data_IF_541102860084
#
_entry.id   IF_541102860084
#
_cell.length_a   1.000
_cell.length_b   1.000
_cell.length_c   1.000
_cell.angle_alpha   90.00
_cell.angle_beta   90.00
_cell.angle_gamma   90.00
#
_symmetry.space_group_name_H-M   'P 1'
#
loop_
_entity.id
_entity.type
_entity.pdbx_description
1 polymer ?
#
# COMPACT_ATOMS: atom_id res chain seq x y z
N UNK A 1 -17.11 -7.08 9.44
CA UNK A 1 -16.02 -8.12 9.43
C UNK A 1 -15.56 -8.37 8.54
N UNK A 2 -14.48 -9.70 7.76
CA UNK A 2 -14.35 -9.44 6.31
C UNK A 2 -15.03 -10.80 6.46
N UNK A 3 -15.65 -11.35 5.15
CA UNK A 3 -16.67 -12.67 5.20
C UNK A 3 -15.33 -13.66 5.25
N UNK A 4 -15.74 -14.82 5.83
CA UNK A 4 -14.72 -15.73 5.51
C UNK A 4 -14.83 -16.22 4.01
N UNK A 5 -13.66 -16.22 3.49
CA UNK A 5 -13.10 -16.82 2.30
C UNK A 5 -13.80 -18.37 2.10
N UNK A 6 -14.10 -18.39 0.56
CA UNK A 6 -14.38 -19.87 0.69
C UNK A 6 -13.77 -20.34 -0.03
N UNK A 7 -12.60 -20.36 -0.34
CA UNK A 7 -11.30 -21.15 -0.86
C UNK A 7 -9.91 -20.84 0.35
N UNK A 8 -9.36 -21.94 0.56
CA UNK A 8 -7.85 -21.52 1.34
C UNK A 8 -8.20 -22.49 3.07
N UNK A 9 -7.06 -22.27 3.71
CA UNK A 9 -7.78 -22.59 5.32
C UNK A 9 -8.69 -21.94 6.33
N UNK A 10 -9.87 -22.25 6.35
CA UNK A 10 -10.63 -21.88 7.56
C UNK A 10 -9.88 -21.25 8.44
N UNK A 11 -10.11 -19.91 8.68
CA UNK A 11 -9.19 -19.70 10.23
C UNK A 11 -10.14 -20.25 11.11
N UNK A 12 -9.51 -20.85 12.03
CA UNK A 12 -9.79 -21.46 13.41
C UNK A 12 -9.82 -20.67 14.59
N UNK A 13 -9.61 -19.38 14.72
CA UNK A 13 -9.16 -18.49 15.79
C UNK A 13 -10.69 -17.62 15.92
N UNK A 14 -11.53 -17.81 17.11
CA UNK A 14 -12.10 -16.26 17.28
C UNK A 14 -12.04 -14.52 16.70
N UNK A 15 -12.11 -13.92 15.59
CA UNK A 15 -11.81 -13.24 15.16
C UNK A 15 -12.05 -11.76 16.64
N UNK A 16 -13.15 -12.13 17.47
CA UNK A 16 -13.49 -11.34 18.34
C UNK A 16 -12.48 -11.79 19.29
N UNK A 17 -11.45 -12.20 19.61
CA UNK A 17 -10.45 -12.59 20.34
C UNK A 17 -8.80 -11.91 19.63
N UNK A 18 -9.17 -12.44 18.37
CA UNK A 18 -8.21 -11.09 17.75
C UNK A 18 -8.10 -9.58 18.25
N UNK A 19 -9.69 -8.89 18.07
CA UNK A 19 -9.67 -7.70 18.40
C UNK A 19 -9.61 -7.60 19.87
N UNK A 20 -9.70 -8.46 20.69
CA UNK A 20 -9.41 -7.83 22.06
C UNK A 20 -8.01 -8.01 21.92
N UNK A 21 -7.54 -9.09 21.56
CA UNK A 21 -6.13 -8.69 21.45
C UNK A 21 -5.27 -7.32 20.66
N UNK A 22 -5.52 -7.11 19.76
CA UNK A 22 -4.87 -5.75 19.47
C UNK A 22 -5.56 -4.72 20.62
N UNK A 23 -6.94 -4.64 21.09
CA UNK A 23 -7.24 -3.74 21.80
C UNK A 23 -6.36 -3.95 22.78
N UNK A 24 -6.31 -4.80 23.98
CA UNK A 24 -5.19 -4.77 25.03
C UNK A 24 -3.59 -4.05 24.82
N UNK A 25 -3.23 -4.33 23.55
CA UNK A 25 -1.85 -4.13 23.20
C UNK A 25 -1.98 -2.82 22.63
N UNK A 26 -3.17 -2.39 22.31
CA UNK A 26 -3.25 -1.17 21.98
C UNK A 26 -3.18 0.16 23.11
N UNK A 27 -3.99 -0.61 24.06
CA UNK A 27 -3.90 0.10 25.65
C UNK A 27 -3.10 -0.21 26.23
N UNK A 28 -2.17 -1.25 26.80
CA UNK A 28 -1.45 -1.69 27.36
C UNK A 28 0.46 -0.81 26.56
N UNK A 29 0.25 -0.71 25.62
CA UNK A 29 1.51 -0.16 24.91
C UNK A 29 2.73 -1.29 24.91
N UNK A 30 2.25 -2.65 25.32
CA UNK A 30 3.20 -3.57 25.49
C UNK A 30 3.94 -4.01 23.90
N UNK A 31 4.73 -5.04 23.84
CA UNK A 31 5.35 -5.56 22.97
C UNK A 31 4.46 -6.54 22.22
N UNK A 32 4.51 -7.29 21.08
CA UNK A 32 4.07 -8.30 20.36
C UNK A 32 4.32 -9.70 21.46
N UNK A 33 5.24 -10.16 21.36
CA UNK A 33 5.66 -11.03 22.40
C UNK A 33 5.50 -11.08 23.67
N UNK A 34 4.31 -9.97 24.29
CA UNK A 34 4.36 -10.39 25.87
C UNK A 34 3.01 -10.14 25.46
N UNK A 35 2.37 -10.30 24.21
CA UNK A 35 0.79 -10.79 24.25
C UNK A 35 -0.10 -12.34 25.02
N UNK A 36 -0.64 -11.76 26.33
CA UNK A 36 -1.15 -13.11 27.01
C UNK A 36 -1.86 -14.01 26.33
N UNK A 37 -0.71 -15.30 26.66
CA UNK A 37 -0.97 -16.80 26.23
C UNK A 37 -2.68 -17.04 25.76
N UNK A 38 -3.73 -16.91 26.41
CA UNK A 38 -4.99 -16.71 26.91
C UNK A 38 -5.62 -15.91 25.45
N UNK A 39 -4.97 -15.33 24.89
CA UNK A 39 -5.28 -14.45 23.26
C UNK A 39 -4.72 -15.31 22.22
N UNK A 40 -4.12 -16.53 22.41
CA UNK A 40 -3.90 -17.39 21.35
C UNK A 40 -2.04 -16.86 21.25
N UNK A 41 -1.51 -17.64 20.35
CA UNK A 41 -0.04 -17.01 19.81
C UNK A 41 -0.58 -15.74 19.02
N UNK A 42 0.42 -15.06 19.31
CA UNK A 42 0.78 -13.62 18.93
C UNK A 42 1.14 -13.24 17.61
N UNK A 43 1.35 -14.47 17.14
CA UNK A 43 1.75 -14.45 15.34
C UNK A 43 0.59 -14.42 14.24
N UNK A 44 0.01 -15.07 15.02
CA UNK A 44 -1.42 -15.16 14.62
C UNK A 44 -2.49 -13.39 14.30
N UNK A 45 -2.33 -13.37 15.76
CA UNK A 45 -2.99 -12.10 15.68
C UNK A 45 -2.46 -11.28 15.08
N UNK A 46 -0.59 -10.83 15.07
CA UNK A 46 -0.24 -10.09 14.40
C UNK A 46 -0.25 -9.82 12.77
N UNK A 47 -0.50 -11.19 12.42
CA UNK A 47 -0.36 -11.84 10.97
C UNK A 47 -2.14 -11.08 10.42
N UNK A 48 -3.20 -11.15 11.44
CA UNK A 48 -4.53 -10.52 11.29
C UNK A 48 -4.34 -8.94 11.26
N UNK A 49 -3.81 -8.35 11.81
CA UNK A 49 -3.52 -6.73 12.37
C UNK A 49 -2.67 -6.13 10.86
N UNK A 50 -1.97 -7.30 10.66
CA UNK A 50 -0.33 -6.73 9.63
C UNK A 50 -1.23 -6.91 8.28
N UNK A 51 -2.23 -8.01 8.24
CA UNK A 51 -2.97 -8.36 6.56
C UNK A 51 -1.73 -9.63 6.37
N UNK A 52 -1.99 -10.20 5.45
CA UNK A 52 -1.06 -11.62 5.03
C UNK A 52 -1.15 -11.37 3.54
N UNK A 53 0.12 -11.23 2.68
CA UNK A 53 -0.01 -11.54 1.52
C UNK A 53 0.03 -12.87 1.08
N UNK A 54 -0.26 -13.53 0.48
CA UNK A 54 -0.59 -15.07 0.18
C UNK A 54 0.34 -15.37 -1.38
N UNK A 55 0.28 -14.28 -2.21
CA UNK A 55 1.06 -14.63 -3.35
C UNK A 55 2.82 -14.40 -2.96
N UNK A 56 2.74 -13.61 -2.00
CA UNK A 56 4.44 -13.08 -1.31
C UNK A 56 4.87 -13.91 -0.31
N UNK A 57 3.77 -14.75 0.19
CA UNK A 57 3.74 -15.71 1.44
C UNK A 57 4.61 -14.71 2.49
N UNK A 58 4.35 -13.31 2.60
CA UNK A 58 4.60 -12.44 3.82
C UNK A 58 3.54 -11.42 4.36
N UNK A 59 3.89 -10.95 5.40
CA UNK A 59 2.69 -10.02 6.48
C UNK A 59 3.32 -8.80 6.48
N UNK A 60 2.67 -8.14 5.90
CA UNK A 60 2.97 -6.45 5.70
C UNK A 60 2.12 -5.61 5.39
N UNK A 61 2.90 -4.62 5.06
CA UNK A 61 1.79 -3.40 4.47
C UNK A 61 2.08 -2.96 2.96
N UNK A 62 0.96 -2.76 2.29
CA UNK A 62 0.87 -2.27 0.81
C UNK A 62 0.70 -0.79 0.78
N UNK A 63 1.55 0.06 0.06
CA UNK A 63 2.16 1.43 -0.06
C UNK A 63 1.72 1.47 -1.72
N UNK A 64 -0.16 2.04 -1.88
CA UNK A 64 -0.30 2.36 -2.29
C UNK A 64 0.44 4.25 -3.19
N UNK A 65 0.70 4.40 -4.40
CA UNK A 65 1.08 5.62 -4.29
C UNK A 65 0.30 6.54 -6.04
N UNK A 66 0.36 7.50 -5.85
CA UNK A 66 0.26 7.79 -7.04
C UNK A 66 1.29 9.12 -6.96
N UNK A 67 2.09 9.25 -8.11
CA UNK A 67 2.78 10.25 -8.67
C UNK A 67 2.73 11.17 -9.72
N UNK A 68 3.06 12.22 -9.70
CA UNK A 68 3.73 12.65 -11.14
C UNK A 68 4.71 12.04 -12.48
N UNK A 69 4.96 12.60 -12.91
CA UNK A 69 6.34 12.61 -14.25
C UNK A 69 7.29 12.16 -13.53
N UNK A 70 7.43 13.53 -12.82
CA UNK A 70 9.15 13.58 -12.29
C UNK A 70 9.06 12.66 -11.04
N UNK A 71 8.39 11.98 -10.45
CA UNK A 71 8.28 10.80 -9.62
C UNK A 71 7.92 11.82 -8.17
N UNK A 72 7.40 12.56 -8.30
CA UNK A 72 6.92 13.74 -6.93
C UNK A 72 5.70 13.20 -6.48
N UNK A 73 5.72 12.66 -5.28
CA UNK A 73 4.59 12.41 -4.73
C UNK A 73 3.38 13.05 -4.63
N UNK A 74 2.38 12.87 -5.40
CA UNK A 74 0.91 13.69 -4.93
C UNK A 74 0.19 12.42 -3.53
N UNK A 75 -0.10 11.47 -3.98
CA UNK A 75 -0.75 10.81 -2.43
C UNK A 75 -0.19 9.20 -2.60
N UNK A 76 -0.14 9.16 -1.08
CA UNK A 76 -0.28 8.09 -0.46
C UNK A 76 -1.02 7.28 0.12
N UNK A 77 -1.44 6.09 0.21
CA UNK A 77 -2.50 5.22 0.99
C UNK A 77 -1.84 3.99 1.14
N UNK A 78 -1.69 3.65 2.86
CA UNK A 78 -1.46 2.51 3.11
C UNK A 78 -2.45 1.74 3.70
N UNK A 79 -2.39 0.69 3.48
CA UNK A 79 -3.46 -0.74 3.66
C UNK A 79 -2.48 -1.49 4.07
N UNK A 80 -3.28 -2.59 4.99
CA UNK A 80 -2.77 -4.42 5.13
C UNK A 80 -2.33 -4.93 4.05
N UNK A 81 -1.74 -5.91 4.05
CA UNK A 81 -1.35 -6.82 2.93
C UNK A 81 -2.09 -7.38 2.05
N UNK A 82 -3.35 -8.18 2.59
CA UNK A 82 -4.73 -8.95 2.05
C UNK A 82 -5.33 -7.93 0.98
N UNK A 83 -5.34 -6.65 1.26
CA UNK A 83 -5.84 -5.32 0.67
C UNK A 83 -5.30 -5.59 -0.95
N UNK A 84 -5.98 -6.29 -1.90
CA UNK A 84 -5.85 -6.37 -3.56
C UNK A 84 -5.63 -4.98 -4.36
N UNK A 85 -4.38 -4.42 -5.15
CA UNK A 85 -3.89 -3.34 -5.25
C UNK A 85 -4.50 -2.67 -6.00
N UNK A 86 -5.35 -3.52 -6.81
CA UNK A 86 -6.82 -2.28 -7.10
C UNK A 86 -7.49 -1.65 -6.26
N UNK A 87 -7.99 -2.62 -5.69
CA UNK A 87 -8.78 -1.98 -4.17
C UNK A 87 -8.31 -0.49 -4.02
N UNK A 88 -6.86 -0.66 -3.30
CA UNK A 88 -5.69 0.39 -2.69
C UNK A 88 -6.49 1.77 -3.87
N UNK A 89 -5.82 1.24 -5.25
CA UNK A 89 -5.92 2.29 -6.72
C UNK A 89 -7.48 2.86 -6.48
N UNK A 90 -8.72 2.09 -6.25
CA UNK A 90 -9.60 3.01 -6.13
C UNK A 90 -9.98 3.93 -5.24
N UNK A 91 -9.20 3.97 -4.05
CA UNK A 91 -9.06 4.55 -3.11
C UNK A 91 -8.18 5.68 -3.56
N UNK A 92 -7.40 5.61 -3.94
CA UNK A 92 -6.24 6.81 -4.63
C UNK A 92 -7.30 7.48 -5.75
N UNK A 93 -8.25 6.84 -6.87
CA UNK A 93 -8.98 7.51 -7.88
C UNK A 93 -9.96 8.61 -7.32
N UNK A 94 -10.54 8.38 -5.84
CA UNK A 94 -11.83 8.84 -5.67
C UNK A 94 -10.94 10.38 -4.23
N UNK A 95 -9.69 9.75 -4.26
CA UNK A 95 -8.73 11.05 -3.55
C UNK A 95 -8.49 12.13 -4.31
N UNK A 96 -7.78 11.74 -5.20
CA UNK A 96 -7.70 11.76 -6.60
C UNK A 96 -8.41 13.35 -7.14
N UNK A 97 -9.39 12.55 -7.70
CA UNK A 97 -10.78 12.68 -8.22
C UNK A 97 -11.54 14.45 -7.07
N UNK A 98 -11.13 14.17 -5.80
CA UNK A 98 -11.40 15.18 -4.79
C UNK A 98 -10.82 16.60 -4.72
N UNK A 99 -9.13 15.86 -5.13
CA UNK A 99 -8.52 17.16 -5.07
C UNK A 99 -7.81 17.92 -6.25
N UNK A 100 -7.62 17.20 -7.61
CA UNK A 100 -7.93 17.92 -8.59
C UNK A 100 -8.65 17.23 -9.64
N UNK A 101 -10.00 18.24 -10.04
CA UNK A 101 -11.20 18.03 -10.48
C UNK A 101 -10.50 18.32 -12.46
N UNK A 102 -9.64 18.56 -12.35
CA UNK A 102 -8.68 19.11 -13.93
C UNK A 102 -8.09 17.82 -14.19
N UNK A 103 -7.75 16.69 -13.29
CA UNK A 103 -6.81 15.51 -13.86
C UNK A 103 -7.51 14.57 -14.98
N UNK A 104 -7.18 14.38 -15.68
CA UNK A 104 -7.53 13.52 -16.59
C UNK A 104 -7.20 12.31 -16.99
N UNK A 105 -6.01 12.11 -16.54
CA UNK A 105 -5.29 10.77 -17.25
C UNK A 105 -4.12 10.28 -16.11
N UNK A 106 -4.21 9.24 -16.18
CA UNK A 106 -3.39 8.48 -15.33
C UNK A 106 -2.69 6.92 -15.91
N UNK A 107 -1.37 6.68 -15.49
CA UNK A 107 -1.03 5.34 -15.97
C UNK A 107 -0.81 4.32 -14.82
N UNK A 108 -0.94 3.55 -14.88
CA UNK A 108 -0.66 1.98 -14.35
C UNK A 108 -0.23 1.12 -14.70
N UNK A 109 0.43 -0.21 -13.89
CA UNK A 109 0.80 -0.96 -14.59
C UNK A 109 -0.12 -2.54 -14.64
N UNK A 110 0.28 -3.43 -15.48
CA UNK A 110 -0.77 -4.54 -16.03
C UNK A 110 -1.15 -5.25 -14.63
N UNK A 111 -0.74 -4.80 -13.56
CA UNK A 111 -1.16 -5.87 -12.68
C UNK A 111 -3.09 -4.93 -11.91
N UNK A 112 -2.80 -3.89 -12.82
CA UNK A 112 -4.32 -3.18 -12.42
C UNK A 112 -5.10 -2.93 -13.42
N UNK A 113 -4.39 -3.97 -14.54
CA UNK A 113 -6.45 -4.14 -15.27
C UNK A 113 -6.63 -5.30 -15.04
N UNK A 114 -8.20 -4.45 -14.12
CA UNK A 114 -9.15 -5.12 -13.42
C UNK A 114 -10.84 -4.43 -13.75
N UNK A 115 -11.59 -4.97 -14.41
CA UNK A 115 -12.38 -4.48 -14.89
C UNK A 115 -13.19 -3.48 -13.41
N UNK A 116 -13.31 -3.67 -12.18
CA UNK A 116 -13.81 -2.82 -11.31
C UNK A 116 -12.92 -1.55 -11.11
N UNK A 117 -11.99 -1.50 -11.38
CA UNK A 117 -10.88 -0.51 -11.74
C UNK A 117 -10.89 0.11 -12.44
N UNK A 118 -11.21 -0.49 -13.55
CA UNK A 118 -11.39 0.45 -15.04
C UNK A 118 -12.10 1.27 -15.02
N UNK A 119 -13.68 0.83 -14.72
CA UNK A 119 -15.61 1.39 -14.44
C UNK A 119 -15.40 2.41 -13.45
N UNK A 120 -14.43 2.30 -12.08
CA UNK A 120 -14.70 3.22 -11.30
C UNK A 120 -13.81 4.41 -11.97
N UNK A 121 -12.91 4.44 -12.55
CA UNK A 121 -12.18 5.41 -13.40
C UNK A 121 -12.84 6.07 -14.63
N UNK A 122 -13.66 5.33 -14.91
CA UNK A 122 -14.73 5.65 -16.51
C UNK A 122 -15.69 6.87 -15.61
N UNK A 123 -15.75 5.71 -14.65
CA UNK A 123 -17.07 6.93 -13.95
C UNK A 123 -16.93 7.84 -13.06
N UNK A 124 -15.25 8.00 -13.00
CA UNK A 124 -15.00 9.29 -12.03
C UNK A 124 -14.50 9.99 -13.29
N UNK A 125 -14.61 9.84 -14.60
CA UNK A 125 -14.03 11.04 -15.55
C UNK A 125 -12.24 10.92 -16.41
N UNK A 126 -11.91 9.77 -15.37
CA UNK A 126 -10.56 9.37 -15.81
C UNK A 126 -10.06 8.45 -16.82
N UNK A 127 -9.18 8.58 -18.08
CA UNK A 127 -8.45 7.84 -18.90
C UNK A 127 -7.26 7.58 -18.07
N UNK A 128 -7.38 5.61 -17.99
CA UNK A 128 -6.07 5.03 -17.55
C UNK A 128 -5.58 4.36 -18.49
N UNK A 129 -4.22 4.87 -18.12
CA UNK A 129 -3.31 3.92 -19.77
C UNK A 129 -2.55 2.83 -18.51
N UNK A 130 -3.02 1.25 -19.29
CA UNK A 130 -2.30 0.44 -18.72
C UNK A 130 -1.12 -0.02 -19.26
N UNK A 131 0.16 0.33 -18.44
CA UNK A 131 1.39 0.24 -19.16
C UNK A 131 1.88 -1.38 -19.15
N UNK A 132 1.71 -2.08 -19.98
CA UNK A 132 2.21 -3.01 -20.50
C UNK A 132 3.66 -3.96 -20.77
N UNK A 133 3.86 -5.15 -20.19
CA UNK A 133 5.43 -5.41 -20.68
C UNK A 133 5.69 -5.56 -21.44
N UNK A 134 6.45 -4.96 -22.29
CA UNK A 134 6.67 -5.78 -23.60
C UNK A 134 7.46 -7.13 -23.69
N UNK A 135 7.85 -7.64 -24.91
CA UNK A 135 8.54 -9.12 -25.28
C UNK A 135 9.98 -9.65 -24.22
N UNK A 136 9.66 -10.57 -23.60
CA UNK A 136 10.34 -10.59 -22.26
C UNK A 136 11.53 -11.29 -22.53
N UNK A 137 11.77 -11.29 -23.53
CA UNK A 137 13.49 -11.60 -24.23
C UNK A 137 14.36 -10.06 -24.69
N UNK A 138 13.64 -9.25 -24.16
CA UNK A 138 14.78 -8.10 -24.68
C UNK A 138 14.23 -6.97 -23.80
N UNK A 139 15.22 -6.24 -23.21
CA UNK A 139 14.92 -5.16 -22.33
C UNK A 139 14.53 -4.00 -23.13
N UNK A 140 13.43 -3.51 -23.09
CA UNK A 140 12.88 -2.55 -23.76
C UNK A 140 12.45 -0.87 -22.81
N UNK A 141 13.15 0.16 -22.67
CA UNK A 141 12.82 1.18 -22.23
C UNK A 141 11.17 1.69 -22.44
N UNK A 142 10.30 1.04 -21.69
CA UNK A 142 8.84 1.17 -21.88
C UNK A 142 8.54 3.23 -20.86
N UNK A 143 7.83 3.83 -21.47
CA UNK A 143 8.08 5.32 -21.19
C UNK A 143 7.10 5.00 -20.12
N UNK A 144 7.16 6.11 -18.51
CA UNK A 144 6.62 6.11 -17.53
C UNK A 144 6.20 5.24 -16.58
N UNK A 145 6.32 3.68 -17.35
CA UNK A 145 6.34 2.18 -16.26
C UNK A 145 7.17 3.05 -14.90
N UNK A 146 8.41 3.09 -15.25
CA UNK A 146 9.35 3.48 -13.91
C UNK A 146 9.39 4.40 -12.72
N UNK A 147 8.39 5.08 -13.01
CA UNK A 147 8.43 6.50 -12.23
C UNK A 147 8.69 6.03 -11.09
N UNK A 148 7.06 5.21 -11.04
CA UNK A 148 6.64 4.55 -9.03
C UNK A 148 7.41 3.97 -8.79
N UNK A 149 8.34 2.93 -9.79
CA UNK A 149 9.37 2.02 -9.09
C UNK A 149 10.64 3.03 -8.50
N UNK A 150 10.57 3.70 -9.28
CA UNK A 150 11.84 4.78 -9.01
C UNK A 150 11.81 5.14 -7.69
N UNK A 151 10.53 6.15 -7.53
CA UNK A 151 10.23 6.38 -6.38
C UNK A 151 10.19 5.87 -5.50
N UNK A 152 9.62 4.45 -5.23
CA UNK A 152 10.10 3.32 -4.25
C UNK A 152 11.36 3.40 -3.77
N UNK A 153 12.34 3.76 -5.07
CA UNK A 153 14.01 3.54 -4.73
C UNK A 153 14.41 4.87 -4.27
N UNK A 154 13.82 5.57 -4.47
CA UNK A 154 14.19 7.30 -3.52
C UNK A 154 13.92 6.90 -2.37
N UNK A 155 12.67 6.44 -1.66
CA UNK A 155 12.27 6.17 -0.86
C UNK A 155 13.37 5.09 0.15
N UNK A 156 13.77 4.12 -0.60
CA UNK A 156 14.71 3.09 0.47
C UNK A 156 16.03 3.82 0.86
N UNK A 157 16.25 5.08 0.52
CA UNK A 157 17.59 5.63 0.97
C UNK A 157 17.23 6.03 1.93
N UNK A 158 15.97 6.54 2.60
CA UNK A 158 15.53 6.80 3.68
C UNK A 158 15.19 5.52 4.76
N UNK A 159 16.43 5.42 5.34
CA UNK A 159 16.47 3.57 6.16
C UNK A 159 15.09 3.46 7.03
N UNK A 160 14.63 4.41 7.67
CA UNK A 160 13.13 4.66 8.26
C UNK A 160 12.24 3.36 7.39
N UNK A 161 12.54 3.94 5.65
CA UNK A 161 11.46 3.07 4.74
C UNK A 161 11.74 1.99 4.08
N UNK A 162 12.81 1.66 4.40
CA UNK A 162 13.54 0.01 3.89
C UNK A 162 12.67 -1.04 4.45
N UNK A 163 12.26 -0.96 6.21
CA UNK A 163 11.24 -2.06 6.62
C UNK A 163 10.07 -1.05 6.97
N UNK A 164 9.01 -1.82 7.06
CA UNK A 164 8.16 -1.05 8.09
C UNK A 164 7.47 -1.47 9.23
N UNK A 165 8.82 -0.57 10.15
CA UNK A 165 9.18 -0.70 11.69
C UNK A 165 8.09 -0.13 12.54
N UNK A 166 6.71 0.57 11.96
CA UNK A 166 5.94 1.38 12.85
C UNK A 166 4.50 0.74 12.75
N UNK A 167 4.14 0.48 14.17
CA UNK A 167 2.99 -0.19 14.64
C UNK A 167 1.87 0.65 14.00
N UNK A 168 1.56 1.93 13.68
CA UNK A 168 0.33 2.46 13.49
C UNK A 168 0.47 3.22 11.89
N UNK A 169 -0.50 3.31 10.89
CA UNK A 169 -0.41 3.39 9.53
C UNK A 169 -0.09 5.35 9.32
N UNK A 170 -0.71 5.82 10.00
CA UNK A 170 -0.46 7.33 10.36
C UNK A 170 1.29 7.91 10.59
N UNK A 171 1.82 7.08 11.69
CA UNK A 171 3.24 7.01 11.53
C UNK A 171 4.13 6.34 10.49
N UNK A 172 3.49 5.55 9.65
CA UNK A 172 4.23 4.94 8.37
C UNK A 172 4.19 5.75 7.46
N UNK A 173 2.49 6.48 7.51
CA UNK A 173 2.57 7.75 6.12
C UNK A 173 3.15 9.19 6.24
N UNK A 174 3.22 9.83 7.89
CA UNK A 174 4.24 10.53 8.27
C UNK A 174 5.52 10.03 8.05
N UNK A 175 6.12 9.21 8.06
CA UNK A 175 7.83 8.69 7.36
C UNK A 175 7.98 8.99 5.70
N UNK A 176 6.97 8.73 5.43
CA UNK A 176 6.70 8.76 3.58
C UNK A 176 6.73 10.26 3.29
N UNK A 177 5.95 10.91 3.85
CA UNK A 177 5.67 12.49 3.82
C UNK A 177 7.28 12.94 4.15
N UNK A 178 7.62 13.09 5.10
CA UNK A 178 8.94 13.09 5.43
C UNK A 178 9.86 13.21 4.57
N UNK A 179 10.23 11.65 3.78
CA UNK A 179 11.09 11.36 3.39
C UNK A 179 11.02 11.91 1.94
N UNK A 180 9.51 12.07 1.62
CA UNK A 180 9.24 12.95 -0.20
C UNK A 180 9.42 14.65 -0.08
N UNK A 181 9.23 15.29 1.23
CA UNK A 181 9.39 16.32 1.94
C UNK A 181 11.35 16.56 1.52
N UNK A 182 11.99 16.10 2.07
CA UNK A 182 13.23 15.66 1.97
C UNK A 182 13.83 15.77 0.66
N UNK A 183 13.22 15.00 0.02
CA UNK A 183 13.80 14.64 -1.54
C UNK A 183 13.62 15.81 -2.47
N UNK A 184 12.64 16.26 -2.06
CA UNK A 184 11.80 17.54 -2.71
C UNK A 184 12.73 18.89 -2.24
N UNK A 185 12.89 18.72 -1.20
CA UNK A 185 14.03 19.91 -0.62
C UNK A 185 15.55 19.98 -1.50
N UNK A 186 15.74 18.98 -1.09
CA UNK A 186 16.87 18.61 -1.72
C UNK A 186 17.15 18.97 -3.65
N UNK A 187 15.95 18.44 -4.30
CA UNK A 187 16.07 19.37 -5.87
C UNK A 187 15.72 20.85 -6.13
N UNK A 188 15.15 21.11 -4.95
CA UNK A 188 15.18 22.73 -5.01
C UNK A 188 16.40 23.11 -4.51
N UNK A 189 17.15 23.09 -3.85
CA UNK A 189 18.37 23.35 -2.99
C UNK A 189 19.42 23.37 -3.85
N UNK A 190 19.71 22.16 -4.47
CA UNK A 190 20.87 22.06 -5.29
C UNK A 190 20.48 21.96 -6.72
N UNK A 191 20.03 22.63 -7.20
CA UNK A 191 19.63 22.70 -9.06
C UNK A 191 21.24 23.20 -9.60
#
# INVERSE_FOLDING_TARGET
MPRASHRGRKPSVDLREVLNAIRYLACSGGGWRMLPIHFGPWQTVYWWFRGYDGGKRIVGRKRHVAVDTDGRRLLVNLSTADVLDSAGAQTILTAVRKRWLWLKQLFADAGYDRTTLMDKATFLDFVVGIVRRSDPKSFHVLPRRWVVERTFGWMIRSRRLVRDYKRRLDVSEAMIHVSMGALLLRRIAHR
#
